data_IF_395600309283
#
_entry.id   IF_395600309283
#
_cell.length_a   1.000
_cell.length_b   1.000
_cell.length_c   1.000
_cell.angle_alpha   90.00
_cell.angle_beta   90.00
_cell.angle_gamma   90.00
#
_symmetry.space_group_name_H-M   'P 1'
#
loop_
_entity.id
_entity.type
_entity.pdbx_description
1 polymer ?
#
# COMPACT_ATOMS: atom_id res chain seq x y z
N UNK A 1 -23.77 -29.45 19.80
CA UNK A 1 -23.18 -29.27 18.97
C UNK A 1 -23.97 -27.41 18.65
N UNK A 2 -25.10 -27.52 18.93
CA UNK A 2 -25.82 -25.90 19.19
C UNK A 2 -25.40 -24.61 19.90
N UNK A 3 -24.74 -25.54 20.92
CA UNK A 3 -23.72 -24.23 22.29
C UNK A 3 -22.70 -23.70 21.23
N UNK A 4 -21.86 -24.45 20.81
CA UNK A 4 -20.67 -24.26 20.15
C UNK A 4 -20.60 -23.06 19.14
N UNK A 5 -21.67 -23.30 18.34
CA UNK A 5 -21.73 -22.44 17.49
C UNK A 5 -22.31 -20.98 17.23
N UNK A 6 -23.27 -20.71 18.44
CA UNK A 6 -23.87 -19.45 19.37
C UNK A 6 -22.47 -18.95 20.05
N UNK A 7 -21.55 -19.63 20.43
CA UNK A 7 -20.31 -18.71 20.86
C UNK A 7 -19.41 -18.80 19.77
N UNK A 8 -19.37 -19.16 18.85
CA UNK A 8 -18.95 -18.86 17.75
C UNK A 8 -19.15 -16.99 17.03
N UNK A 9 -20.54 -17.71 17.18
CA UNK A 9 -21.08 -16.46 16.23
C UNK A 9 -21.18 -15.24 17.00
N UNK A 10 -21.12 -14.97 18.35
CA UNK A 10 -20.64 -13.82 19.32
C UNK A 10 -19.75 -13.62 19.51
N UNK A 11 -18.50 -14.37 19.10
CA UNK A 11 -17.36 -14.26 19.60
C UNK A 11 -17.06 -13.73 18.42
N UNK A 12 -16.91 -14.00 16.79
CA UNK A 12 -17.12 -13.40 15.52
C UNK A 12 -17.97 -11.89 15.35
N UNK A 13 -18.89 -11.51 16.08
CA UNK A 13 -19.74 -10.59 16.11
C UNK A 13 -19.07 -9.45 17.17
N UNK A 14 -18.64 -9.80 18.07
CA UNK A 14 -17.45 -8.94 18.86
C UNK A 14 -16.06 -8.61 17.90
N UNK A 15 -15.53 -9.31 17.41
CA UNK A 15 -14.61 -9.20 16.28
C UNK A 15 -15.01 -8.22 15.47
N UNK A 16 -16.31 -8.66 14.66
CA UNK A 16 -16.44 -7.28 13.53
C UNK A 16 -16.82 -6.15 13.86
N UNK A 17 -17.62 -5.70 15.41
CA UNK A 17 -17.64 -4.88 16.04
C UNK A 17 -16.80 -3.89 16.53
N UNK A 18 -15.57 -4.79 16.97
CA UNK A 18 -14.43 -3.88 17.11
C UNK A 18 -13.65 -3.43 15.87
N UNK A 19 -13.73 -4.52 14.70
CA UNK A 19 -13.49 -3.61 13.38
C UNK A 19 -13.87 -2.88 12.40
N UNK A 20 -15.04 -2.18 13.04
CA UNK A 20 -15.40 -0.79 12.91
C UNK A 20 -15.38 0.00 13.16
N UNK A 21 -14.47 1.37 12.07
CA UNK A 21 -14.21 2.48 12.45
C UNK A 21 -15.45 3.39 13.52
N UNK A 22 -14.86 3.59 14.65
CA UNK A 22 -15.26 4.56 15.87
C UNK A 22 -14.38 6.05 15.48
N UNK A 23 -15.42 7.03 15.24
CA UNK A 23 -14.98 8.21 15.55
C UNK A 23 -14.35 8.68 16.71
N UNK A 24 -12.72 9.09 16.38
CA UNK A 24 -11.59 9.20 17.42
C UNK A 24 -10.59 8.80 17.20
N UNK A 25 -10.33 8.12 16.63
CA UNK A 25 -9.06 6.77 16.38
C UNK A 25 -8.51 5.87 17.58
N UNK A 26 -9.33 5.88 18.48
CA UNK A 26 -9.35 5.05 19.76
C UNK A 26 -9.52 3.42 18.97
N UNK A 27 -9.54 2.89 17.66
CA UNK A 27 -9.56 1.58 17.75
C UNK A 27 -8.18 1.32 17.91
N UNK A 28 -6.87 1.57 17.87
CA UNK A 28 -5.81 0.66 18.43
C UNK A 28 -5.73 0.29 19.76
N UNK A 29 -6.26 0.95 20.48
CA UNK A 29 -6.31 0.89 22.02
C UNK A 29 -7.22 -0.64 21.89
N UNK A 30 -8.18 -0.90 21.24
CA UNK A 30 -9.02 -1.59 21.62
C UNK A 30 -8.44 -2.95 21.29
N UNK A 31 -7.65 -3.16 20.07
CA UNK A 31 -7.38 -4.43 19.42
C UNK A 31 -5.96 -4.68 20.44
N UNK A 32 -5.23 -3.86 21.28
CA UNK A 32 -4.14 -4.16 21.99
C UNK A 32 -4.70 -4.90 23.62
N UNK A 33 -5.77 -4.53 23.73
CA UNK A 33 -6.50 -5.22 25.17
C UNK A 33 -6.66 -6.31 25.22
N UNK A 34 -6.55 -6.74 26.36
CA UNK A 34 -6.15 -8.17 26.91
C UNK A 34 -7.98 -8.76 26.42
N UNK A 35 -8.72 -8.06 26.85
CA UNK A 35 -9.99 -9.04 26.45
C UNK A 35 -10.43 -9.32 24.72
N UNK A 36 -9.56 -8.22 24.17
CA UNK A 36 -9.76 -8.43 22.58
C UNK A 36 -9.18 -10.28 22.36
N UNK A 37 -7.56 -9.63 22.95
CA UNK A 37 -6.75 -10.95 22.60
C UNK A 37 -7.36 -12.29 23.42
N UNK A 38 -8.00 -12.43 24.21
CA UNK A 38 -8.72 -13.35 24.82
C UNK A 38 -9.82 -13.96 24.08
N UNK A 39 -10.46 -13.24 23.37
CA UNK A 39 -11.58 -13.29 22.63
C UNK A 39 -10.91 -14.43 21.36
N UNK A 40 -10.00 -13.71 20.88
CA UNK A 40 -9.55 -14.63 19.58
C UNK A 40 -8.70 -15.67 19.78
N UNK A 41 -8.15 -15.98 21.47
CA UNK A 41 -7.65 -16.94 21.73
C UNK A 41 -8.60 -18.25 21.98
N UNK A 42 -9.50 -18.02 22.42
CA UNK A 42 -10.73 -18.52 22.44
C UNK A 42 -11.48 -19.27 21.54
N UNK A 43 -11.48 -17.66 20.21
CA UNK A 43 -12.35 -18.48 18.92
C UNK A 43 -11.22 -19.54 17.97
N UNK A 44 -9.80 -19.46 18.72
CA UNK A 44 -8.34 -20.51 17.89
C UNK A 44 -9.15 -21.38 18.17
N UNK A 45 -9.15 -22.05 19.81
CA UNK A 45 -9.48 -23.14 20.50
C UNK A 45 -10.72 -23.67 20.34
N UNK A 46 -11.95 -22.89 20.03
CA UNK A 46 -12.84 -23.80 19.38
C UNK A 46 -12.59 -24.28 18.16
N UNK A 47 -12.45 -23.63 17.05
CA UNK A 47 -11.87 -23.64 15.36
C UNK A 47 -10.92 -24.81 15.66
N UNK A 48 -9.94 -25.15 16.49
CA UNK A 48 -9.27 -26.38 16.84
C UNK A 48 -9.85 -27.79 16.97
N UNK A 49 -10.58 -27.34 18.08
CA UNK A 49 -11.30 -28.55 18.69
C UNK A 49 -12.71 -28.89 17.20
N UNK A 50 -13.49 -28.01 17.08
CA UNK A 50 -13.95 -28.85 16.03
C UNK A 50 -13.19 -28.85 14.93
N UNK A 51 -11.99 -28.97 14.37
CA UNK A 51 -11.42 -29.29 13.62
C UNK A 51 -11.13 -31.08 14.10
N UNK A 52 -10.91 -31.10 15.45
CA UNK A 52 -10.18 -32.41 16.12
C UNK A 52 -11.50 -33.56 16.15
N UNK A 53 -12.51 -32.89 16.33
CA UNK A 53 -14.30 -33.41 16.62
C UNK A 53 -14.18 -34.39 15.26
N UNK A 54 -14.02 -33.45 14.38
CA UNK A 54 -14.78 -33.71 12.75
C UNK A 54 -13.32 -34.95 12.28
N UNK A 55 -13.41 -36.11 12.00
CA UNK A 55 -12.64 -36.98 11.43
C UNK A 55 -12.37 -36.30 10.34
N UNK A 56 -10.63 -36.83 9.71
CA UNK A 56 -10.38 -36.01 8.44
C UNK A 56 -10.76 -37.23 7.03
N UNK A 57 -12.19 -36.99 6.95
CA UNK A 57 -13.10 -37.14 5.74
C UNK A 57 -12.32 -36.02 4.74
N UNK A 58 -11.93 -36.72 3.04
CA UNK A 58 -11.73 -36.10 2.14
C UNK A 58 -13.23 -35.12 1.74
N UNK A 59 -13.91 -35.59 1.96
CA UNK A 59 -15.22 -35.02 1.81
C UNK A 59 -15.87 -33.45 3.04
N UNK A 60 -14.56 -33.37 3.98
CA UNK A 60 -14.31 -32.11 5.12
C UNK A 60 -13.23 -31.07 4.76
N UNK A 61 -12.29 -31.56 3.38
CA UNK A 61 -11.29 -30.37 2.92
C UNK A 61 -11.61 -29.07 3.10
N UNK A 62 -12.65 -28.51 2.33
CA UNK A 62 -13.03 -27.18 2.63
C UNK A 62 -13.38 -26.43 3.91
N UNK A 63 -13.76 -27.49 4.45
CA UNK A 63 -14.47 -26.94 6.22
C UNK A 63 -12.58 -26.94 6.97
N UNK A 64 -11.91 -27.72 6.76
CA UNK A 64 -10.80 -28.20 7.90
C UNK A 64 -9.40 -26.50 7.25
N UNK A 65 -10.03 -26.08 5.69
CA UNK A 65 -9.22 -25.35 5.22
C UNK A 65 -9.14 -23.88 5.80
N UNK A 66 -11.02 -23.53 5.85
CA UNK A 66 -11.02 -22.41 6.24
C UNK A 66 -10.91 -22.22 8.04
N UNK A 67 -10.78 -23.24 8.73
CA UNK A 67 -11.00 -23.21 10.33
C UNK A 67 -9.18 -23.02 10.42
N UNK A 68 -8.75 -23.96 9.95
CA UNK A 68 -7.22 -23.89 9.62
C UNK A 68 -6.58 -22.57 8.72
N UNK A 69 -7.48 -22.09 8.37
CA UNK A 69 -6.95 -20.63 7.49
C UNK A 69 -7.11 -19.16 8.74
N UNK A 70 -8.64 -19.65 9.17
CA UNK A 70 -8.55 -18.43 10.33
C UNK A 70 -7.88 -18.95 11.60
N UNK A 71 -6.84 -20.01 11.54
CA UNK A 71 -6.18 -19.95 13.10
C UNK A 71 -4.80 -19.39 12.49
N UNK A 72 -4.65 -19.84 11.52
CA UNK A 72 -3.21 -19.09 10.64
C UNK A 72 -3.14 -18.32 10.68
N UNK A 73 -4.64 -16.56 10.64
CA UNK A 73 -4.36 -15.45 9.66
C UNK A 73 -4.59 -15.16 11.44
N UNK A 74 -4.99 -15.26 12.34
CA UNK A 74 -4.61 -15.09 14.06
C UNK A 74 -3.63 -15.22 14.22
N UNK A 75 -2.57 -16.09 14.14
CA UNK A 75 -1.59 -16.96 14.68
C UNK A 75 -0.49 -15.63 14.14
N UNK A 76 -0.51 -15.71 13.09
CA UNK A 76 0.09 -14.64 12.28
C UNK A 76 -0.12 -13.05 12.84
N UNK A 77 -1.35 -12.83 13.03
CA UNK A 77 -1.23 -10.94 13.74
C UNK A 77 -0.90 -11.37 15.07
N UNK A 78 -0.82 -12.24 15.78
CA UNK A 78 -0.59 -12.43 16.92
C UNK A 78 1.08 -12.44 17.26
N UNK A 79 1.21 -13.33 16.31
CA UNK A 79 3.25 -13.07 16.36
C UNK A 79 3.84 -11.63 15.75
N UNK A 80 2.81 -11.01 15.32
CA UNK A 80 3.45 -9.66 14.64
C UNK A 80 3.16 -8.55 15.46
N UNK A 81 1.74 -8.86 16.58
CA UNK A 81 1.68 -8.11 17.56
C UNK A 81 2.79 -8.08 18.94
N UNK A 82 3.30 -9.14 18.89
CA UNK A 82 4.25 -9.16 19.99
C UNK A 82 5.52 -8.92 19.51
N UNK A 83 6.01 -9.29 18.16
CA UNK A 83 7.42 -9.35 17.69
C UNK A 83 7.58 -8.49 16.52
N UNK A 84 6.48 -7.90 15.92
CA UNK A 84 6.70 -6.94 14.60
C UNK A 84 7.41 -5.40 15.36
N UNK A 85 8.36 -4.77 14.71
CA UNK A 85 9.19 -3.83 14.53
C UNK A 85 9.06 -2.70 13.50
N UNK A 86 8.56 -1.58 13.66
CA UNK A 86 8.59 -0.47 12.56
C UNK A 86 9.02 0.80 13.16
N UNK A 87 9.94 1.63 12.52
CA UNK A 87 10.57 2.87 12.83
C UNK A 87 10.54 3.69 11.56
N UNK A 88 10.56 4.81 11.62
CA UNK A 88 11.24 5.26 10.21
C UNK A 88 12.59 5.84 9.85
N UNK A 89 13.76 6.13 8.69
CA UNK A 89 14.50 5.94 8.20
C UNK A 89 14.74 7.01 7.47
N UNK A 90 15.84 7.84 8.09
CA UNK A 90 16.04 9.29 6.81
C UNK A 90 17.53 8.54 6.08
N UNK A 91 17.15 8.88 4.51
CA UNK A 91 18.13 8.00 4.01
C UNK A 91 18.28 9.65 2.73
N UNK A 92 19.56 10.55 3.02
CA UNK A 92 20.27 10.94 1.84
C UNK A 92 20.33 10.51 0.65
N UNK A 93 19.84 10.75 -0.60
CA UNK A 93 19.90 10.73 -1.76
C UNK A 93 21.20 10.75 -2.52
N UNK A 94 22.28 9.65 -2.58
CA UNK A 94 23.34 9.77 -3.02
C UNK A 94 24.26 8.38 -2.44
N UNK A 95 25.35 8.04 -3.01
CA UNK A 95 26.18 6.83 -3.12
C UNK A 95 26.75 6.59 -1.83
N UNK A 96 27.31 7.42 -1.00
CA UNK A 96 28.06 7.64 0.15
C UNK A 96 27.67 6.92 1.61
N UNK A 97 26.33 7.43 2.17
CA UNK A 97 25.46 7.20 2.78
C UNK A 97 24.68 5.75 2.99
N UNK A 98 25.14 4.64 4.02
CA UNK A 98 24.43 3.66 3.94
C UNK A 98 23.62 2.83 5.42
N UNK A 99 22.42 2.85 5.99
CA UNK A 99 21.80 2.73 7.03
C UNK A 99 21.95 1.63 6.98
N UNK A 100 22.46 1.08 8.35
CA UNK A 100 22.18 -0.05 8.90
C UNK A 100 21.60 -0.65 9.90
N UNK A 101 20.66 0.96 10.46
CA UNK A 101 20.19 1.14 11.48
C UNK A 101 19.22 1.52 11.75
N UNK A 102 18.07 1.65 12.55
CA UNK A 102 16.93 2.49 12.89
C UNK A 102 16.52 3.31 14.00
N UNK A 103 16.07 4.50 14.48
CA UNK A 103 15.89 4.89 15.72
C UNK A 103 14.34 3.80 16.11
N UNK A 104 14.39 3.04 17.00
CA UNK A 104 13.25 1.88 17.18
C UNK A 104 12.57 2.65 18.86
N UNK A 105 11.94 1.85 19.25
CA UNK A 105 11.25 2.14 20.29
C UNK A 105 11.73 2.52 21.90
N UNK A 106 11.58 3.47 22.35
CA UNK A 106 12.71 4.04 23.36
C UNK A 106 13.57 4.40 23.18
N UNK A 107 13.93 5.19 21.80
CA UNK A 107 15.27 5.27 21.45
C UNK A 107 16.38 4.10 21.60
N UNK A 108 16.10 2.49 21.76
CA UNK A 108 16.73 1.80 21.42
C UNK A 108 17.24 1.86 19.66
N UNK A 109 18.42 1.79 19.01
CA UNK A 109 18.47 1.48 17.79
C UNK A 109 17.89 0.05 17.89
N UNK A 110 17.21 -0.08 16.50
CA UNK A 110 17.55 -1.56 15.51
C UNK A 110 17.90 -1.73 14.72
N UNK A 111 19.14 -2.79 14.60
CA UNK A 111 20.08 -2.94 13.53
C UNK A 111 19.14 -3.84 12.80
N UNK A 112 19.58 -3.72 11.06
CA UNK A 112 19.14 -4.53 10.25
C UNK A 112 20.04 -5.57 10.10
N UNK A 113 20.64 -5.74 9.68
CA UNK A 113 21.84 -6.68 9.21
C UNK A 113 22.29 -6.66 8.14
N UNK A 114 21.90 -5.71 7.33
CA UNK A 114 22.21 -5.19 6.34
C UNK A 114 22.43 -3.61 5.70
N UNK A 115 23.09 -3.43 4.66
CA UNK A 115 22.66 -1.62 4.30
C UNK A 115 22.17 -1.39 3.90
N UNK A 116 21.55 -0.23 3.39
CA UNK A 116 20.41 0.50 2.66
C UNK A 116 20.45 1.87 2.24
N UNK A 117 20.99 2.04 0.59
CA UNK A 117 21.12 3.44 1.16
C UNK A 117 19.83 3.97 -0.27
N UNK A 118 19.70 5.40 -0.68
CA UNK A 118 18.99 5.64 -1.47
C UNK A 118 20.09 6.16 -2.44
N UNK A 119 20.13 5.57 -3.71
CA UNK A 119 21.08 6.03 -4.80
C UNK A 119 20.52 7.23 -5.28
N UNK A 120 19.53 6.89 -6.04
CA UNK A 120 18.27 7.78 -6.73
C UNK A 120 17.03 8.22 -6.29
N UNK A 121 16.61 9.92 -6.50
CA UNK A 121 15.49 9.84 -6.20
C UNK A 121 14.76 10.64 -7.27
N UNK A 122 13.50 10.43 -8.20
CA UNK A 122 12.74 11.25 -9.33
C UNK A 122 11.34 11.48 -8.99
N UNK A 123 10.63 12.23 -9.61
CA UNK A 123 9.15 12.80 -9.17
C UNK A 123 9.10 13.11 -10.57
N UNK A 124 8.08 12.15 -10.96
CA UNK A 124 7.80 12.23 -12.56
C UNK A 124 6.15 13.18 -12.04
N UNK A 125 6.13 13.86 -13.45
CA UNK A 125 4.56 15.10 -12.80
C UNK A 125 4.07 14.70 -14.06
N UNK A 126 2.72 15.29 -13.60
CA UNK A 126 1.29 15.43 -15.31
C UNK A 126 2.29 16.13 -16.13
N UNK A 127 1.47 16.38 -16.93
CA UNK A 127 1.77 16.96 -18.20
C UNK A 127 1.31 18.74 -17.41
N UNK A 128 1.46 19.84 -17.58
CA UNK A 128 1.32 21.06 -16.71
C UNK A 128 -0.59 21.14 -17.69
N UNK A 129 -1.22 21.76 -16.64
CA UNK A 129 -2.17 22.70 -17.49
C UNK A 129 -1.78 24.31 -17.34
N UNK A 130 -2.50 24.68 -18.48
CA UNK A 130 -2.24 26.26 -18.99
C UNK A 130 -3.37 27.60 -18.57
N UNK A 131 -2.85 28.00 -17.85
CA UNK A 131 -3.94 28.73 -17.62
C UNK A 131 -3.77 30.28 -18.73
N UNK A 132 -4.75 30.76 -19.14
CA UNK A 132 -5.22 31.67 -19.88
C UNK A 132 -4.86 33.27 -19.21
N UNK A 133 -4.03 33.98 -19.44
CA UNK A 133 -3.82 35.38 -18.97
C UNK A 133 -4.15 36.45 -20.16
N UNK A 134 -5.42 37.76 -19.76
CA UNK A 134 -5.43 38.75 -20.63
C UNK A 134 -4.79 40.21 -20.37
N UNK A 135 -4.40 40.62 -21.36
CA UNK A 135 -3.71 41.72 -20.59
C UNK A 135 -5.08 42.90 -20.96
N UNK A 136 -5.54 43.38 -19.98
CA UNK A 136 -6.42 44.73 -19.84
C UNK A 136 -6.16 45.85 -19.71
N UNK A 137 -6.15 46.84 -20.10
CA UNK A 137 -4.95 48.28 -19.78
C UNK A 137 -4.00 48.21 -19.46
N UNK A 138 -3.88 47.70 -18.13
CA UNK A 138 -2.59 47.47 -17.07
C UNK A 138 -2.83 46.32 -16.51
N UNK A 139 -3.75 45.51 -16.49
CA UNK A 139 -3.61 44.22 -15.16
C UNK A 139 -3.84 42.82 -16.76
N UNK A 140 -3.17 41.94 -15.69
CA UNK A 140 -3.51 40.44 -16.10
C UNK A 140 -4.31 40.08 -15.60
N UNK A 141 -5.67 40.04 -16.65
CA UNK A 141 -6.53 39.04 -15.91
C UNK A 141 -6.39 37.63 -16.41
N UNK A 142 -6.58 36.36 -14.68
CA UNK A 142 -6.51 35.22 -15.52
C UNK A 142 -7.85 34.51 -15.75
N UNK A 143 -8.11 34.01 -16.51
CA UNK A 143 -8.85 33.16 -17.46
C UNK A 143 -9.21 31.82 -17.41
N UNK A 144 -9.70 30.83 -18.09
CA UNK A 144 -9.79 29.73 -17.98
C UNK A 144 -8.13 29.07 -17.97
N UNK A 145 -8.54 27.22 -17.71
CA UNK A 145 -7.19 26.34 -17.35
C UNK A 145 -7.77 25.61 -18.30
N UNK A 146 -6.74 25.31 -19.99
CA UNK A 146 -6.93 24.32 -20.41
C UNK A 146 -5.81 23.18 -20.21
N UNK A 147 -6.06 21.80 -20.57
CA UNK A 147 -5.59 20.92 -19.93
C UNK A 147 -4.59 20.34 -21.66
N UNK A 148 -3.49 19.96 -21.45
CA UNK A 148 -2.68 19.59 -22.60
C UNK A 148 -3.23 17.65 -23.19
N UNK A 149 -3.34 17.99 -24.51
CA UNK A 149 -3.67 17.18 -24.77
C UNK A 149 -2.85 15.40 -24.91
N UNK A 150 -3.31 14.36 -25.40
CA UNK A 150 -2.21 12.88 -25.19
C UNK A 150 -1.37 13.33 -26.43
N UNK A 151 -1.86 13.94 -27.49
CA UNK A 151 -0.96 14.48 -28.45
C UNK A 151 -0.09 15.78 -28.74
N UNK A 152 -0.18 16.30 -27.08
CA UNK A 152 1.04 17.39 -26.74
C UNK A 152 0.67 18.68 -26.38
N UNK A 153 -0.82 18.97 -27.18
CA UNK A 153 -1.46 19.83 -27.91
C UNK A 153 -2.53 20.40 -26.64
N UNK A 154 -2.81 22.15 -26.83
CA UNK A 154 -3.43 22.96 -25.77
C UNK A 154 -4.52 23.75 -27.02
N UNK A 155 -5.95 22.82 -26.67
CA UNK A 155 -7.20 23.80 -27.34
C UNK A 155 -7.46 25.07 -26.51
N UNK A 156 -7.13 26.20 -26.82
CA UNK A 156 -6.83 27.47 -26.47
C UNK A 156 -8.53 28.13 -26.30
N UNK A 157 -9.56 27.82 -26.71
CA UNK A 157 -11.18 27.83 -27.10
C UNK A 157 -10.86 28.77 -28.10
N UNK A 158 -11.02 30.09 -27.97
CA UNK A 158 -11.35 31.04 -29.64
C UNK A 158 -9.54 31.60 -30.26
N UNK A 159 -8.99 31.05 -29.13
CA UNK A 159 -7.54 31.55 -30.34
C UNK A 159 -6.84 29.82 -30.88
N UNK A 160 -7.57 28.85 -30.87
CA UNK A 160 -7.58 28.30 -31.73
C UNK A 160 -6.72 26.91 -31.17
N UNK A 161 -5.78 25.66 -31.48
CA UNK A 161 -5.20 24.99 -31.22
C UNK A 161 -3.75 25.42 -30.73
N UNK A 162 -3.11 25.25 -30.25
CA UNK A 162 -1.31 25.33 -29.99
C UNK A 162 -0.82 24.24 -29.89
N UNK A 163 0.34 24.00 -30.87
CA UNK A 163 1.10 22.23 -31.08
C UNK A 163 1.87 22.59 -30.03
N UNK A 164 2.30 21.25 -29.83
CA UNK A 164 3.09 20.91 -29.09
C UNK A 164 4.73 21.18 -29.05
N UNK A 165 5.05 21.93 -30.18
CA UNK A 165 6.16 22.15 -30.54
C UNK A 165 6.50 23.66 -30.01
N UNK A 166 5.21 24.24 -29.61
CA UNK A 166 5.48 25.73 -29.54
C UNK A 166 5.33 25.64 -27.66
N UNK A 167 4.40 24.68 -27.25
CA UNK A 167 4.45 24.39 -25.69
C UNK A 167 5.47 23.55 -24.90
N UNK A 168 6.52 23.34 -25.85
CA UNK A 168 7.82 22.67 -25.27
C UNK A 168 9.38 23.73 -25.81
N UNK A 169 9.90 23.51 -24.80
CA UNK A 169 11.41 24.48 -25.22
C UNK A 169 12.38 22.88 -25.74
N UNK A 170 13.53 23.52 -26.27
CA UNK A 170 14.16 22.77 -26.59
C UNK A 170 15.03 21.82 -26.01
N UNK A 171 15.02 22.16 -24.90
CA UNK A 171 15.18 21.04 -24.00
C UNK A 171 13.79 19.92 -23.69
N UNK A 172 12.65 20.03 -24.55
CA UNK A 172 11.93 19.02 -23.91
C UNK A 172 11.38 19.24 -22.97
N UNK A 173 11.19 20.32 -21.87
CA UNK A 173 10.73 21.21 -20.95
C UNK A 173 9.06 21.73 -21.25
N UNK A 174 8.23 21.43 -20.46
CA UNK A 174 7.44 22.25 -20.86
C UNK A 174 7.43 24.20 -20.85
N UNK A 175 6.90 24.68 -22.05
CA UNK A 175 7.29 26.47 -21.92
C UNK A 175 6.55 27.17 -20.85
N UNK A 176 7.16 28.24 -19.77
CA UNK A 176 6.39 28.65 -18.50
C UNK A 176 5.53 29.37 -19.52
N UNK A 177 5.58 30.49 -20.12
CA UNK A 177 4.31 31.03 -21.06
C UNK A 177 4.36 30.83 -22.60
N UNK A 178 3.48 31.01 -23.22
CA UNK A 178 3.49 31.03 -25.16
C UNK A 178 2.08 32.31 -25.01
N UNK A 179 2.83 32.98 -26.01
CA UNK A 179 1.78 33.70 -26.98
C UNK A 179 0.75 33.70 -27.74
N UNK A 180 -0.61 33.58 -27.16
CA UNK A 180 -1.28 32.57 -28.60
C UNK A 180 -2.15 33.94 -29.28
N UNK A 181 -2.13 35.12 -28.46
CA UNK A 181 -2.43 36.42 -29.42
C UNK A 181 -2.12 37.33 -29.01
N UNK A 182 -2.29 38.96 -29.38
CA UNK A 182 -1.67 39.84 -29.25
C UNK A 182 -2.32 39.97 -28.06
N UNK A 183 -1.29 40.15 -26.67
CA UNK A 183 -1.83 40.70 -25.29
C UNK A 183 -2.91 39.15 -24.85
N UNK A 184 -2.33 38.52 -25.47
CA UNK A 184 -3.26 36.95 -24.37
C UNK A 184 -1.56 35.76 -24.31
N UNK A 185 -1.85 35.41 -23.55
CA UNK A 185 -0.47 33.94 -23.18
C UNK A 185 -1.36 33.55 -22.50
N UNK A 186 -0.67 31.65 -22.99
CA UNK A 186 -0.66 31.28 -21.88
C UNK A 186 0.26 30.24 -21.28
N UNK A 187 -0.31 30.57 -19.81
CA UNK A 187 1.11 30.30 -18.40
C UNK A 187 0.49 29.00 -17.92
N UNK A 188 1.70 28.19 -17.76
CA UNK A 188 2.06 27.26 -17.21
C UNK A 188 1.46 27.03 -15.65
N UNK A 189 0.71 25.87 -15.38
CA UNK A 189 0.52 25.84 -13.48
C UNK A 189 1.28 25.28 -13.04
N UNK A 190 1.11 25.15 -11.65
CA UNK A 190 2.30 24.36 -11.25
C UNK A 190 1.85 23.03 -11.62
N UNK A 191 2.42 22.12 -11.84
CA UNK A 191 2.79 20.44 -12.55
C UNK A 191 2.20 19.83 -10.73
N UNK A 192 1.63 18.70 -10.90
CA UNK A 192 1.60 18.12 -10.06
C UNK A 192 1.92 16.51 -10.31
N UNK A 193 2.97 16.29 -9.16
CA UNK A 193 3.11 14.49 -9.33
C UNK A 193 2.36 13.99 -9.25
N UNK A 194 2.81 13.03 -10.44
CA UNK A 194 2.40 11.47 -10.84
C UNK A 194 2.85 10.70 -9.97
N UNK A 195 4.25 10.20 -10.16
CA UNK A 195 4.24 9.47 -9.06
C UNK A 195 6.02 9.99 -8.45
N UNK A 196 6.16 8.66 -7.64
CA UNK A 196 7.39 9.43 -6.47
C UNK A 196 7.80 8.11 -6.66
N UNK A 197 9.70 7.87 -7.13
CA UNK A 197 10.40 6.89 -6.75
C UNK A 197 12.00 6.90 -6.44
N UNK A 198 12.14 6.06 -5.62
CA UNK A 198 13.65 6.40 -5.13
C UNK A 198 14.12 4.87 -5.61
N UNK A 199 15.13 4.95 -5.66
CA UNK A 199 16.19 3.44 -5.97
C UNK A 199 17.09 2.92 -5.26
N UNK A 200 16.78 2.50 -3.93
CA UNK A 200 17.15 1.43 -3.02
C UNK A 200 18.28 0.49 -3.08
N UNK A 201 20.24 1.09 -3.16
CA UNK A 201 20.97 -0.42 -3.40
C UNK A 201 20.43 -1.11 -1.33
N UNK A 202 20.97 -2.02 -1.63
CA UNK A 202 20.85 -2.88 -0.61
C UNK A 202 22.27 -3.65 -0.30
N UNK A 203 22.86 -3.79 0.60
CA UNK A 203 24.36 -4.40 0.72
C UNK A 203 24.18 -5.53 1.82
N UNK A 204 25.24 -6.72 1.23
CA UNK A 204 24.83 -7.91 2.35
C UNK A 204 26.56 -8.42 2.43
N UNK A 205 26.68 -8.33 3.10
CA UNK A 205 28.21 -9.38 4.04
C UNK A 205 28.48 -10.46 2.67
N UNK A 206 29.39 -10.73 1.71
CA UNK A 206 29.59 -11.20 0.92
C UNK A 206 28.55 -11.63 -0.54
N UNK A 207 27.51 -10.60 -0.87
CA UNK A 207 26.35 -10.73 -1.65
C UNK A 207 26.76 -10.03 -2.68
N UNK A 208 26.49 -9.92 -3.79
CA UNK A 208 27.13 -8.62 -4.92
C UNK A 208 25.64 -7.67 -4.42
N UNK A 209 25.19 -6.18 -4.74
CA UNK A 209 24.74 -5.31 -4.47
C UNK A 209 23.18 -5.30 -5.36
N UNK A 210 21.89 -5.53 -4.35
CA UNK A 210 21.21 -4.68 -5.55
C UNK A 210 20.41 -4.00 -5.36
N UNK A 211 19.86 -3.64 -6.24
CA UNK A 211 19.05 -2.43 -7.15
C UNK A 211 17.97 -2.56 -6.87
N UNK A 212 16.80 -2.06 -6.00
CA UNK A 212 15.22 -2.19 -5.98
C UNK A 212 14.90 -1.19 -6.19
N UNK A 213 13.96 -1.03 -7.28
CA UNK A 213 13.17 0.73 -7.58
C UNK A 213 11.97 0.57 -6.19
N UNK A 214 11.68 1.44 -5.59
CA UNK A 214 10.58 1.72 -4.34
C UNK A 214 10.03 3.21 -5.17
N UNK A 215 8.32 2.86 -4.65
CA UNK A 215 7.97 3.96 -5.23
C UNK A 215 6.43 3.70 -4.46
N UNK A 216 5.69 4.97 -4.38
CA UNK A 216 4.41 4.85 -4.18
C UNK A 216 3.41 3.49 -4.16
N UNK A 217 3.40 3.40 -2.82
CA UNK A 217 2.39 1.69 -2.83
C UNK A 217 2.95 0.14 -3.48
N UNK A 218 4.16 0.46 -3.61
CA UNK A 218 5.22 -0.70 -4.07
C UNK A 218 6.05 -0.94 -2.82
N UNK A 219 6.46 -1.50 -2.49
CA UNK A 219 7.42 -1.47 -0.80
C UNK A 219 8.47 -2.42 -1.35
N UNK A 220 9.73 -2.08 -1.09
CA UNK A 220 10.53 -2.93 -1.59
C UNK A 220 11.28 -3.94 -0.11
N UNK A 221 11.05 -5.03 -0.61
CA UNK A 221 11.20 -5.99 0.52
C UNK A 221 12.92 -6.53 0.69
N UNK A 222 13.39 -6.94 1.88
CA UNK A 222 14.96 -7.21 1.71
C UNK A 222 14.93 -7.97 3.63
N UNK A 223 15.64 -8.99 3.10
CA UNK A 223 15.61 -9.94 4.58
C UNK A 223 14.88 -9.67 5.89
N UNK A 224 13.39 -9.87 5.07
CA UNK A 224 12.50 -9.78 6.27
C UNK A 224 11.95 -8.71 6.55
N UNK A 225 12.31 -7.42 6.17
CA UNK A 225 12.03 -6.15 6.01
C UNK A 225 11.14 -5.58 4.79
N UNK A 226 9.96 -4.59 5.19
CA UNK A 226 9.71 -3.80 3.73
C UNK A 226 10.09 -2.74 4.19
N UNK A 227 10.13 -1.75 3.25
CA UNK A 227 10.55 -0.30 2.85
C UNK A 227 9.55 0.17 2.03
N UNK A 228 8.59 1.66 2.56
CA UNK A 228 7.54 2.25 2.33
C UNK A 228 8.49 3.33 2.15
N UNK A 229 7.80 4.36 1.45
CA UNK A 229 8.27 5.93 0.83
C UNK A 229 6.65 6.50 1.35
N UNK A 230 7.60 7.42 2.12
CA UNK A 230 6.92 7.86 3.48
C UNK A 230 6.15 9.39 2.89
N UNK A 231 8.13 10.03 2.82
CA UNK A 231 7.99 11.46 2.32
C UNK A 231 9.44 11.60 1.85
N UNK A 232 9.19 13.09 1.21
CA UNK A 232 11.08 13.09 0.78
C UNK A 232 11.21 14.80 0.90
N UNK A 233 12.02 15.50 1.12
CA UNK A 233 12.36 16.66 1.50
C UNK A 233 12.81 17.14 0.17
N UNK A 234 12.15 18.49 -0.02
CA UNK A 234 12.79 19.74 -1.26
C UNK A 234 13.92 20.29 -1.14
N UNK A 235 14.63 20.02 0.49
CA UNK A 235 15.96 20.86 0.72
C UNK A 235 17.25 20.88 -0.12
N UNK A 236 18.30 21.21 -0.32
CA UNK A 236 19.02 20.92 -0.95
C UNK A 236 19.56 19.43 -0.55
N UNK A 237 19.84 18.74 0.35
CA UNK A 237 20.16 17.58 0.48
C UNK A 237 18.82 17.18 0.56
N UNK A 238 18.17 16.25 -0.58
CA UNK A 238 17.30 15.41 -0.90
C UNK A 238 17.32 14.38 0.12
N UNK A 239 16.27 14.06 0.94
CA UNK A 239 16.16 12.72 1.65
C UNK A 239 15.01 12.31 1.26
N UNK A 240 14.93 10.97 1.68
CA UNK A 240 13.52 10.16 1.21
C UNK A 240 13.58 9.84 2.81
N UNK A 241 12.41 10.04 3.10
CA UNK A 241 12.11 8.70 4.43
C UNK A 241 11.26 7.70 3.87
N UNK A 242 11.46 6.95 4.72
CA UNK A 242 11.50 5.87 4.85
C UNK A 242 10.70 4.86 5.94
N UNK A 243 9.48 4.32 6.03
CA UNK A 243 9.07 3.24 7.03
C UNK A 243 9.57 2.16 6.91
N UNK A 244 10.36 1.81 7.84
CA UNK A 244 10.87 0.62 7.43
C UNK A 244 9.89 -0.98 8.60
N UNK A 245 9.67 -1.61 7.79
CA UNK A 245 9.09 -2.37 8.78
C UNK A 245 9.23 -4.18 8.39
N UNK A 246 9.48 -4.64 10.06
CA UNK A 246 9.73 -6.07 9.75
C UNK A 246 8.58 -6.81 10.70
N UNK A 247 8.08 -7.58 10.16
CA UNK A 247 6.62 -8.11 10.38
C UNK A 247 6.81 -9.87 10.00
N UNK A 248 7.21 -10.84 10.90
CA UNK A 248 7.54 -11.68 10.86
C UNK A 248 6.35 -13.04 10.39
N UNK A 249 5.58 -12.83 11.29
CA UNK A 249 3.69 -13.23 11.16
C UNK A 249 3.33 -13.31 10.04
N UNK A 250 3.46 -11.84 8.99
CA UNK A 250 2.58 -11.59 7.73
C UNK A 250 2.63 -12.69 7.09
N UNK A 251 3.87 -13.70 7.16
CA UNK A 251 3.76 -14.63 5.68
C UNK A 251 2.86 -15.89 6.24
N UNK A 252 2.98 -16.12 7.69
CA UNK A 252 1.71 -16.87 8.15
C UNK A 252 0.36 -16.56 8.50
N UNK A 253 -0.23 -15.34 8.41
CA UNK A 253 -1.26 -14.85 8.22
C UNK A 253 -1.93 -14.69 6.96
N UNK A 254 -0.96 -14.42 5.58
CA UNK A 254 -0.91 -14.52 4.61
C UNK A 254 -1.53 -15.96 3.76
N UNK A 255 -0.91 -16.59 4.58
CA UNK A 255 -1.37 -18.45 4.23
C UNK A 255 -2.43 -18.71 4.89
N UNK A 256 -2.43 -18.27 5.84
CA UNK A 256 -3.92 -18.12 6.52
C UNK A 256 -5.33 -17.96 5.45
N UNK A 257 -4.95 -16.62 4.70
CA UNK A 257 -5.94 -15.68 3.82
C UNK A 257 -6.00 -17.04 2.99
N UNK A 258 -4.79 -17.09 2.01
CA UNK A 258 -4.87 -18.33 0.80
C UNK A 258 -5.69 -19.58 1.57
N UNK A 259 -5.30 -20.13 2.57
CA UNK A 259 -6.46 -21.39 3.03
C UNK A 259 -7.79 -21.09 2.86
N UNK A 260 -8.39 -19.82 3.79
CA UNK A 260 -9.83 -19.56 3.50
C UNK A 260 -9.98 -19.09 1.73
N UNK A 261 -9.25 -18.27 1.45
CA UNK A 261 -9.72 -18.12 -0.11
C UNK A 261 -10.19 -19.90 -0.77
N UNK A 262 -8.91 -20.82 -0.79
CA UNK A 262 -9.04 -21.93 -1.51
C UNK A 262 -10.25 -23.23 -0.53
N UNK A 263 -10.37 -22.61 0.46
CA UNK A 263 -11.34 -23.68 1.52
C UNK A 263 -12.65 -23.47 0.93
N UNK A 264 -13.05 -22.04 0.56
CA UNK A 264 -14.40 -21.66 1.03
C UNK A 264 -15.16 -22.22 -0.94
N UNK A 265 -14.59 -22.14 -1.62
CA UNK A 265 -15.36 -22.56 -2.88
C UNK A 265 -15.25 -23.90 -2.85
N UNK A 266 -14.91 -25.10 -1.47
CA UNK A 266 -14.94 -26.21 -1.57
C UNK A 266 -15.59 -26.15 -0.46
N UNK A 267 -16.16 -25.27 0.14
CA UNK A 267 -17.47 -25.66 1.08
C UNK A 267 -18.63 -25.27 0.23
N UNK A 268 -18.96 -24.48 -0.84
CA UNK A 268 -19.88 -23.74 -1.13
C UNK A 268 -20.49 -24.31 -2.41
N UNK A 269 -19.54 -25.40 -3.20
CA UNK A 269 -19.64 -26.01 -4.29
C UNK A 269 -20.03 -27.15 -4.08
N UNK A 270 -19.82 -27.70 -2.55
CA UNK A 270 -20.63 -29.28 -2.22
C UNK A 270 -21.96 -29.88 -2.47
N UNK A 271 -22.79 -29.27 -2.69
CA UNK A 271 -24.43 -29.07 -2.41
C UNK A 271 -24.52 -29.13 -3.88
N UNK A 272 -24.30 -28.80 -5.03
CA UNK A 272 -25.19 -29.35 -6.52
C UNK A 272 -25.09 -30.70 -7.21
N UNK A 273 -24.15 -31.33 -7.09
CA UNK A 273 -23.95 -32.75 -7.52
C UNK A 273 -24.98 -33.73 -6.81
N UNK A 274 -25.76 -33.81 -6.53
CA UNK A 274 -26.86 -34.90 -6.31
C UNK A 274 -28.29 -34.78 -5.84
N UNK A 275 -28.44 -33.63 -6.62
CA UNK A 275 -30.23 -33.32 -7.24
C UNK A 275 -31.07 -33.65 -8.30
N UNK A 276 -29.71 -33.57 -9.59
CA UNK A 276 -30.18 -34.16 -10.72
C UNK A 276 -30.07 -35.63 -11.41
N UNK A 277 -30.85 -36.78 -10.73
CA UNK A 277 -30.98 -38.25 -11.34
C UNK A 277 -31.95 -38.35 -10.61
N UNK A 278 -32.63 -38.42 -10.98
CA UNK A 278 -34.27 -39.51 -10.24
C UNK A 278 -35.50 -38.72 -10.43
N UNK A 279 -35.90 -38.34 -11.44
CA UNK A 279 -37.04 -38.87 -11.36
C UNK A 279 -37.55 -38.13 -13.55
N UNK A 280 -36.98 -39.22 -14.03
CA UNK A 280 -37.50 -39.24 -15.70
C UNK A 280 -37.70 -40.42 -16.70
N UNK A 281 -38.58 -41.41 -16.52
CA UNK A 281 -38.93 -42.54 -17.07
C UNK A 281 -38.19 -44.26 -16.24
#
# INVERSE_FOLDING_TARGET
>A
MHIGTGVMALGTAFLLAGAFPVDGGKQTAVFHSPAFIAVCVALCLLLLLCCWQRRRAWRQIGFHLCHLGVVLALAGAAIDHFRSVSGEVQLPVGASFEATRMPGPGGVPVVFGFGIAATNFHVILYPPDYILFKKNQERLVRGDTYRVAADGTVAAGPYGRVSADRLRNADGTWAEMVMVADGVALRKSRQTPRSFEAVLRITSHGRPDRYERLAVNHPVAAHGWRFYLVSYDDEPALHVVLNARWAPGRACAMAGIWLLIAGTPLLCFRGRAAGEVGDAC
#
